data_IF_765054198614
#
_entry.id   IF_765054198614
#
_cell.length_a   1.000
_cell.length_b   1.000
_cell.length_c   1.000
_cell.angle_alpha   90.00
_cell.angle_beta   90.00
_cell.angle_gamma   90.00
#
_symmetry.space_group_name_H-M   'P 1'
#
loop_
_entity.id
_entity.type
_entity.pdbx_description
1 polymer ?
#
# COMPACT_ATOMS: atom_id res chain seq x y z
N UNK A 1 32.32 -66.24 -2.92
CA UNK A 1 31.23 -65.33 -2.84
C UNK A 1 32.10 -63.60 -2.97
N UNK A 2 32.15 -63.10 -4.22
CA UNK A 2 32.76 -61.74 -4.53
C UNK A 2 31.73 -60.73 -3.91
N UNK A 3 31.59 -59.80 -2.78
CA UNK A 3 30.76 -58.40 -2.90
C UNK A 3 31.50 -57.53 -3.43
N UNK A 4 32.01 -56.89 -4.20
CA UNK A 4 32.08 -55.68 -4.89
C UNK A 4 31.27 -54.22 -4.03
N UNK A 5 31.88 -53.68 -3.20
CA UNK A 5 31.68 -52.34 -2.72
C UNK A 5 32.09 -50.96 -3.65
N UNK A 6 31.46 -50.47 -4.41
CA UNK A 6 31.86 -49.45 -5.29
C UNK A 6 31.16 -48.44 -4.12
N UNK A 7 32.02 -47.17 -3.67
CA UNK A 7 32.06 -46.06 -3.23
C UNK A 7 31.88 -44.97 -4.35
N UNK A 8 30.77 -44.28 -3.86
CA UNK A 8 30.42 -43.29 -5.14
C UNK A 8 30.78 -42.24 -3.94
N UNK A 9 32.32 -41.09 -4.79
CA UNK A 9 32.64 -40.16 -4.41
C UNK A 9 32.08 -39.06 -5.14
N UNK A 10 30.78 -38.36 -4.41
CA UNK A 10 29.94 -37.23 -4.86
C UNK A 10 30.64 -36.09 -4.55
N UNK A 11 31.61 -35.29 -5.15
CA UNK A 11 32.30 -34.45 -5.51
C UNK A 11 31.41 -33.13 -5.67
N UNK A 12 30.60 -32.44 -4.78
CA UNK A 12 29.94 -31.18 -5.13
C UNK A 12 31.37 -30.15 -5.60
N UNK A 13 30.92 -29.91 -6.61
CA UNK A 13 31.65 -28.64 -7.04
C UNK A 13 30.96 -27.63 -7.42
N UNK A 14 31.34 -26.77 -6.10
CA UNK A 14 30.45 -25.38 -6.41
C UNK A 14 30.79 -24.13 -7.27
N UNK A 15 30.43 -24.10 -8.41
CA UNK A 15 30.61 -23.11 -9.24
C UNK A 15 29.99 -21.91 -8.25
N UNK A 16 31.54 -21.12 -8.66
CA UNK A 16 31.65 -19.62 -8.15
C UNK A 16 32.12 -18.87 -9.30
N UNK A 17 31.26 -17.97 -9.57
CA UNK A 17 31.21 -17.07 -10.71
C UNK A 17 32.23 -15.75 -10.46
N UNK A 18 33.20 -15.74 -11.12
CA UNK A 18 34.61 -15.00 -10.53
C UNK A 18 34.25 -13.08 -11.01
N UNK A 19 33.51 -12.95 -11.31
CA UNK A 19 32.76 -11.44 -12.34
C UNK A 19 31.65 -11.15 -12.80
N UNK A 20 31.24 -10.40 -12.55
CA UNK A 20 30.30 -9.95 -13.04
C UNK A 20 30.17 -9.69 -14.96
N UNK A 21 29.53 -10.55 -15.69
CA UNK A 21 29.07 -10.13 -16.91
C UNK A 21 28.11 -9.32 -17.34
N UNK A 22 28.40 -9.15 -18.04
CA UNK A 22 27.67 -8.00 -18.93
C UNK A 22 26.97 -8.41 -20.37
N UNK A 23 25.07 -8.67 -20.34
CA UNK A 23 24.57 -9.18 -21.58
C UNK A 23 24.76 -8.20 -22.49
N UNK A 24 25.07 -8.29 -23.74
CA UNK A 24 24.90 -7.33 -24.32
C UNK A 24 23.36 -7.21 -25.27
N UNK A 25 22.70 -6.84 -25.07
CA UNK A 25 21.27 -6.72 -25.91
C UNK A 25 20.98 -5.70 -27.19
N UNK A 26 20.53 -6.31 -28.47
CA UNK A 26 20.07 -6.02 -29.26
C UNK A 26 18.74 -5.53 -29.36
N UNK A 27 18.85 -4.05 -29.70
CA UNK A 27 17.58 -3.34 -29.05
C UNK A 27 16.46 -3.51 -30.23
N UNK A 28 15.49 -3.75 -29.62
CA UNK A 28 13.67 -3.42 -30.19
C UNK A 28 12.84 -3.26 -29.50
N UNK A 29 12.62 -4.10 -28.12
CA UNK A 29 11.60 -3.82 -27.20
C UNK A 29 11.78 -4.23 -25.65
N UNK A 30 11.08 -3.41 -24.82
CA UNK A 30 11.30 -3.88 -22.82
C UNK A 30 10.71 -5.31 -22.58
N UNK A 31 10.30 -6.06 -23.78
CA UNK A 31 9.51 -6.79 -23.55
C UNK A 31 10.53 -8.48 -23.57
N UNK A 32 11.01 -8.78 -24.72
CA UNK A 32 12.30 -9.38 -24.75
C UNK A 32 13.53 -9.07 -25.68
N UNK A 33 14.89 -9.51 -24.48
CA UNK A 33 15.85 -9.32 -24.47
C UNK A 33 16.69 -11.08 -24.69
N UNK A 34 17.41 -11.01 -26.00
CA UNK A 34 17.92 -11.84 -26.32
C UNK A 34 20.36 -11.12 -26.08
N UNK A 35 20.31 -12.26 -25.88
CA UNK A 35 22.16 -12.05 -25.73
C UNK A 35 22.58 -13.57 -25.14
N UNK A 36 24.03 -13.50 -25.50
CA UNK A 36 24.80 -14.38 -25.23
C UNK A 36 25.89 -14.22 -23.85
N UNK A 37 26.02 -15.51 -23.25
CA UNK A 37 26.71 -15.46 -21.98
C UNK A 37 28.20 -16.26 -22.13
N UNK A 38 29.23 -16.05 -21.93
CA UNK A 38 30.13 -16.96 -21.55
C UNK A 38 30.53 -17.45 -20.31
N UNK A 39 30.59 -18.71 -19.93
CA UNK A 39 30.67 -19.40 -18.79
C UNK A 39 31.45 -20.26 -18.74
N UNK A 40 33.35 -20.15 -18.73
CA UNK A 40 34.23 -21.55 -18.26
C UNK A 40 33.99 -21.51 -19.88
N UNK A 41 34.32 -20.54 -20.67
CA UNK A 41 34.55 -20.89 -21.97
C UNK A 41 33.81 -21.64 -23.21
N UNK A 42 32.43 -22.05 -22.43
CA UNK A 42 31.25 -22.04 -23.41
C UNK A 42 30.32 -20.69 -23.43
N UNK A 43 30.12 -20.96 -24.24
CA UNK A 43 29.04 -19.43 -24.70
C UNK A 43 27.44 -20.02 -24.75
N UNK A 44 26.65 -19.68 -23.91
CA UNK A 44 24.92 -19.99 -23.95
C UNK A 44 24.56 -18.68 -24.55
N UNK A 45 23.74 -18.82 -25.02
CA UNK A 45 21.97 -18.21 -25.75
C UNK A 45 21.29 -17.56 -24.80
N UNK A 46 21.33 -16.70 -24.35
CA UNK A 46 19.94 -16.25 -22.93
C UNK A 46 19.05 -15.51 -23.82
N UNK A 47 17.59 -15.91 -23.89
CA UNK A 47 16.75 -15.44 -24.14
C UNK A 47 16.06 -15.37 -22.80
N UNK A 48 15.37 -13.66 -22.60
CA UNK A 48 14.47 -13.29 -21.39
C UNK A 48 13.38 -13.38 -22.21
N UNK A 49 12.68 -13.45 -21.80
CA UNK A 49 11.37 -12.90 -22.35
C UNK A 49 10.16 -12.52 -21.21
N UNK A 50 9.95 -11.02 -21.17
CA UNK A 50 9.31 -10.21 -19.79
C UNK A 50 7.56 -10.45 -20.24
N UNK A 51 7.75 -10.87 -21.71
CA UNK A 51 6.39 -10.33 -22.44
C UNK A 51 5.71 -12.38 -21.27
N UNK A 52 6.22 -13.45 -21.53
CA UNK A 52 5.68 -14.71 -21.02
C UNK A 52 5.59 -13.97 -18.92
N UNK A 53 5.19 -13.48 -18.41
CA UNK A 53 4.73 -14.00 -17.16
C UNK A 53 4.45 -15.55 -17.51
N UNK A 54 5.19 -16.33 -17.38
CA UNK A 54 4.63 -18.11 -17.91
C UNK A 54 4.08 -18.36 -17.39
N UNK A 55 2.58 -18.43 -18.30
CA UNK A 55 1.81 -18.95 -17.47
C UNK A 55 1.44 -19.72 -16.15
N UNK A 56 1.69 -19.18 -15.02
CA UNK A 56 1.14 -20.11 -14.36
C UNK A 56 -0.40 -20.10 -14.33
N UNK A 57 -1.00 -21.23 -14.79
CA UNK A 57 -2.22 -21.56 -14.56
C UNK A 57 -2.50 -20.57 -13.60
N UNK A 58 -3.61 -19.73 -13.75
CA UNK A 58 -4.17 -19.24 -12.43
C UNK A 58 -5.20 -20.42 -11.80
N UNK A 59 -4.55 -21.05 -10.90
CA UNK A 59 -5.52 -22.09 -10.16
C UNK A 59 -6.42 -21.28 -9.44
N UNK A 60 -7.90 -21.03 -9.55
CA UNK A 60 -8.84 -20.37 -8.80
C UNK A 60 -8.69 -20.40 -8.03
N UNK A 61 -8.55 -19.22 -7.12
CA UNK A 61 -8.43 -18.71 -6.32
C UNK A 61 -8.99 -20.07 -4.86
N UNK A 62 -7.83 -20.50 -4.27
CA UNK A 62 -8.75 -22.14 -3.59
C UNK A 62 -9.39 -21.05 -1.97
N UNK A 63 -8.77 -19.76 -1.99
CA UNK A 63 -9.40 -19.29 -0.47
C UNK A 63 -11.38 -18.94 -1.16
N UNK A 64 -12.07 -19.74 -0.66
CA UNK A 64 -13.56 -19.85 -0.32
C UNK A 64 -13.81 -20.18 1.27
N UNK A 65 -13.64 -19.12 2.07
CA UNK A 65 -13.70 -19.36 3.50
C UNK A 65 -16.18 -19.37 3.72
N UNK A 66 -16.03 -19.84 4.11
CA UNK A 66 -17.40 -20.38 4.12
C UNK A 66 -18.40 -20.17 5.72
N UNK A 67 -17.25 -19.44 6.52
CA UNK A 67 -17.74 -18.88 7.87
C UNK A 67 -17.08 -18.02 8.03
N UNK A 68 -17.96 -17.00 9.34
CA UNK A 68 -17.28 -15.44 9.81
C UNK A 68 -17.14 -15.92 11.00
N UNK A 69 -15.75 -15.48 12.07
CA UNK A 69 -15.88 -16.29 13.04
C UNK A 69 -16.03 -14.13 13.52
N UNK A 70 -16.91 -13.88 14.61
CA UNK A 70 -17.08 -12.35 14.80
C UNK A 70 -16.28 -12.84 16.40
N UNK A 71 -15.59 -11.55 16.90
CA UNK A 71 -15.21 -11.24 18.28
C UNK A 71 -15.35 -10.23 18.33
N UNK A 72 -15.82 -9.51 19.51
CA UNK A 72 -15.47 -8.19 20.61
C UNK A 72 -14.28 -8.25 21.06
N UNK A 73 -13.83 -7.64 20.93
CA UNK A 73 -11.89 -7.21 21.07
C UNK A 73 -12.35 -6.20 22.69
N UNK A 74 -12.92 -5.09 22.03
CA UNK A 74 -12.95 -3.74 23.02
C UNK A 74 -14.93 -3.52 22.62
N UNK A 75 -15.36 -3.27 24.52
CA UNK A 75 -16.56 -3.11 24.68
C UNK A 75 -16.31 -1.30 24.20
N UNK A 76 -17.25 -0.59 23.65
CA UNK A 76 -17.71 0.93 23.43
C UNK A 76 -19.06 1.37 22.88
N UNK A 77 -18.93 2.47 23.05
CA UNK A 77 -20.60 3.14 22.52
C UNK A 77 -20.63 3.38 20.97
N UNK A 78 -21.42 2.70 20.34
CA UNK A 78 -21.93 2.45 18.95
C UNK A 78 -22.86 1.30 18.67
N UNK A 79 -22.21 0.67 17.16
CA UNK A 79 -23.00 -1.03 17.22
C UNK A 79 -22.63 -1.80 17.73
N UNK A 80 -23.23 -2.78 18.36
CA UNK A 80 -23.76 -3.98 19.04
C UNK A 80 -23.43 -4.85 17.99
N UNK A 81 -22.98 -6.17 18.88
CA UNK A 81 -22.31 -7.66 17.97
C UNK A 81 -23.41 -7.72 17.29
N UNK A 82 -24.51 -8.05 17.43
CA UNK A 82 -25.53 -8.34 16.84
C UNK A 82 -25.55 -8.16 15.27
N UNK A 83 -25.66 -6.66 15.32
CA UNK A 83 -25.50 -5.32 13.83
C UNK A 83 -24.17 -5.49 13.21
N UNK A 84 -23.35 -5.85 13.81
CA UNK A 84 -22.12 -6.11 13.07
C UNK A 84 -22.42 -7.48 12.39
N UNK A 85 -22.92 -8.12 13.33
CA UNK A 85 -23.13 -9.95 12.88
C UNK A 85 -24.13 -9.40 11.81
N UNK A 86 -25.25 -9.06 12.09
CA UNK A 86 -25.68 -8.65 10.41
C UNK A 86 -25.51 -8.18 9.22
N UNK A 87 -24.91 -6.71 9.86
CA UNK A 87 -24.12 -6.09 8.08
C UNK A 87 -22.93 -7.72 7.50
N UNK A 88 -22.14 -8.34 8.35
CA UNK A 88 -21.61 -9.42 7.75
C UNK A 88 -22.16 -10.64 7.11
N UNK A 89 -23.78 -10.83 7.90
CA UNK A 89 -23.97 -11.86 7.08
C UNK A 89 -24.72 -11.81 6.08
N UNK A 90 -25.50 -10.39 5.84
CA UNK A 90 -25.95 -9.86 4.83
C UNK A 90 -24.95 -9.90 3.22
N UNK A 91 -23.57 -10.31 3.01
CA UNK A 91 -22.33 -10.59 2.02
C UNK A 91 -22.65 -12.28 1.98
N UNK A 92 -23.89 -12.40 1.52
CA UNK A 92 -24.24 -13.67 0.97
C UNK A 92 -22.87 -13.90 0.22
N UNK A 93 -22.12 -13.71 -0.53
CA UNK A 93 -21.12 -14.05 -1.06
C UNK A 93 -19.72 -13.14 -0.98
N UNK A 94 -18.86 -13.17 -0.53
CA UNK A 94 -17.76 -11.73 -0.14
C UNK A 94 -17.26 -11.73 -1.68
N UNK A 95 -16.78 -10.39 -2.10
CA UNK A 95 -16.03 -9.93 -3.14
C UNK A 95 -14.46 -10.15 -2.68
N UNK A 96 -13.76 -10.93 -3.32
CA UNK A 96 -12.19 -10.76 -3.04
C UNK A 96 -11.63 -10.24 -3.95
N UNK A 97 -10.18 -9.49 -3.13
CA UNK A 97 -9.41 -8.79 -4.27
C UNK A 97 -7.83 -9.35 -4.06
N UNK A 98 -7.53 -9.27 -4.78
CA UNK A 98 -5.72 -9.62 -5.01
C UNK A 98 -5.36 -8.73 -4.46
N UNK A 99 -4.72 -8.91 -3.25
CA UNK A 99 -3.78 -7.81 -2.19
C UNK A 99 -2.57 -7.27 -2.82
N UNK A 100 -1.96 -8.18 -3.56
CA UNK A 100 -0.78 -7.07 -4.32
C UNK A 100 -1.06 -6.40 -5.74
N UNK A 101 -2.28 -6.15 -6.31
CA UNK A 101 -2.50 -5.49 -7.20
C UNK A 101 -3.70 -4.84 -6.92
N UNK A 102 -4.51 -4.81 -5.80
CA UNK A 102 -5.50 -4.13 -5.34
C UNK A 102 -4.91 -2.95 -5.04
N UNK A 103 -5.88 -1.70 -5.05
CA UNK A 103 -5.49 -0.08 -4.14
C UNK A 103 -5.98 -1.06 -2.78
N UNK A 104 -5.33 -0.05 -1.73
CA UNK A 104 -5.78 0.03 -0.57
C UNK A 104 -6.36 1.54 0.02
N UNK A 105 -7.50 1.44 0.67
CA UNK A 105 -8.49 2.45 0.99
C UNK A 105 -8.41 3.00 2.31
N UNK A 106 -8.20 4.50 2.31
CA UNK A 106 -8.60 4.74 3.82
C UNK A 106 -9.26 4.22 4.84
N UNK A 107 -9.36 4.69 6.30
CA UNK A 107 -10.05 3.60 6.94
C UNK A 107 -11.85 4.03 7.60
N UNK A 108 -11.65 5.81 6.26
CA UNK A 108 -12.96 6.44 6.71
C UNK A 108 -14.32 5.87 6.48
N UNK A 109 -15.15 5.67 7.09
CA UNK A 109 -16.05 4.87 7.22
C UNK A 109 -17.43 5.53 6.40
N UNK A 110 -17.13 7.01 6.23
CA UNK A 110 -17.97 7.57 4.69
C UNK A 110 -18.39 6.67 3.17
N UNK A 111 -16.83 5.46 2.96
CA UNK A 111 -16.84 4.56 1.88
C UNK A 111 -17.56 4.26 1.64
N UNK A 112 -18.38 4.23 0.71
CA UNK A 112 -19.70 2.76 0.13
C UNK A 112 -19.09 1.64 -0.76
N UNK A 113 -18.02 2.09 -1.08
CA UNK A 113 -17.20 0.54 -1.80
C UNK A 113 -16.99 -0.52 -1.02
N UNK A 114 -17.39 -1.65 -1.62
CA UNK A 114 -16.61 -2.94 -1.26
C UNK A 114 -14.83 -2.65 -0.69
N UNK A 115 -14.05 -2.33 0.13
CA UNK A 115 -12.45 -1.56 0.33
C UNK A 115 -11.72 -3.03 0.66
N UNK A 116 -10.36 -2.66 0.52
CA UNK A 116 -9.14 -3.45 1.59
C UNK A 116 -8.63 -2.05 2.30
N UNK A 117 -9.05 -1.79 3.44
CA UNK A 117 -9.13 -0.89 4.69
C UNK A 117 -7.29 -0.70 5.10
N UNK A 118 -6.78 0.40 5.18
CA UNK A 118 -5.49 0.43 6.41
C UNK A 118 -5.45 2.10 6.45
N UNK A 119 -4.55 2.77 7.21
CA UNK A 119 -4.48 4.10 7.92
C UNK A 119 -4.02 4.68 6.87
N UNK A 120 -4.65 5.69 6.05
CA UNK A 120 -4.20 6.49 4.86
C UNK A 120 -4.31 5.90 3.66
N UNK A 121 -4.87 4.67 3.21
CA UNK A 121 -4.54 3.87 1.90
C UNK A 121 -2.98 3.96 1.53
N UNK A 122 -3.42 3.20 -0.01
CA UNK A 122 -1.85 3.38 0.00
C UNK A 122 -1.10 4.63 -0.30
N UNK A 123 -1.88 5.60 0.17
CA UNK A 123 -0.70 7.17 0.30
C UNK A 123 -0.10 7.08 1.86
N UNK A 124 -0.84 6.35 2.66
CA UNK A 124 -0.60 6.11 3.83
C UNK A 124 0.53 4.97 3.87
N UNK A 125 0.48 3.98 3.54
CA UNK A 125 1.24 2.54 3.25
C UNK A 125 2.83 3.16 2.34
N UNK A 126 3.01 3.72 1.39
CA UNK A 126 3.95 4.41 0.98
C UNK A 126 4.73 5.68 2.19
N UNK A 127 3.89 6.36 2.59
CA UNK A 127 4.60 7.63 3.52
C UNK A 127 5.24 6.17 4.46
N UNK A 128 4.53 5.20 5.34
CA UNK A 128 5.28 4.38 6.36
C UNK A 128 6.33 3.78 5.59
N UNK A 129 6.51 3.23 3.99
CA UNK A 129 7.50 3.44 3.34
C UNK A 129 8.64 4.03 3.50
N UNK A 130 8.49 5.46 3.31
CA UNK A 130 9.70 6.69 3.37
C UNK A 130 10.22 6.96 4.58
N UNK A 131 9.63 6.09 5.58
CA UNK A 131 9.53 6.63 6.90
C UNK A 131 10.80 5.91 7.81
N UNK A 132 10.20 4.90 6.82
CA UNK A 132 10.87 3.14 8.01
C UNK A 132 12.43 3.42 6.71
N UNK A 133 12.37 3.68 5.54
CA UNK A 133 13.55 3.43 4.93
C UNK A 133 14.69 4.74 5.25
N UNK A 134 14.08 5.91 5.33
CA UNK A 134 14.61 7.18 6.11
C UNK A 134 15.70 6.93 7.49
N UNK A 135 14.46 6.33 8.58
CA UNK A 135 15.46 5.76 10.12
C UNK A 135 16.45 4.88 9.64
N UNK A 136 16.21 3.50 8.88
CA UNK A 136 16.63 2.70 8.49
C UNK A 136 18.34 3.02 8.16
N UNK A 137 17.86 3.96 6.75
CA UNK A 137 19.18 4.32 6.04
C UNK A 137 19.99 5.38 6.41
N UNK A 138 19.16 6.21 7.50
CA UNK A 138 19.84 7.31 7.91
C UNK A 138 20.29 8.66 6.65
N UNK A 139 18.84 8.42 5.89
CA UNK A 139 19.40 9.49 5.33
C UNK A 139 17.89 10.95 5.35
N UNK A 140 17.88 11.70 4.25
CA UNK A 140 17.32 12.83 4.66
C UNK A 140 16.66 13.16 3.17
N UNK A 141 14.96 13.68 3.18
CA UNK A 141 15.02 13.18 1.57
C UNK A 141 14.54 15.21 1.06
N UNK A 142 14.80 15.19 0.00
CA UNK A 142 14.31 16.49 -0.56
C UNK A 142 13.52 16.18 -1.33
N UNK A 143 12.53 17.06 -1.87
CA UNK A 143 11.28 17.02 -2.29
C UNK A 143 11.39 16.27 -3.67
N UNK A 144 12.48 16.44 -4.17
CA UNK A 144 13.15 15.95 -5.50
C UNK A 144 13.32 14.25 -5.71
N UNK A 145 13.81 14.02 -4.28
CA UNK A 145 14.08 12.44 -3.71
C UNK A 145 12.87 11.39 -3.98
N UNK A 146 11.53 12.27 -3.33
CA UNK A 146 10.30 11.64 -3.16
C UNK A 146 9.36 11.60 -4.49
N UNK A 147 9.92 12.93 -4.83
CA UNK A 147 9.01 12.74 -6.41
C UNK A 147 9.34 12.07 -7.39
N UNK A 148 11.21 11.34 -7.13
CA UNK A 148 11.62 10.18 -7.84
C UNK A 148 11.49 8.85 -7.37
N UNK A 149 11.09 8.35 -5.93
CA UNK A 149 10.68 7.52 -5.42
C UNK A 149 9.21 7.19 -5.34
N UNK A 150 8.28 8.00 -5.61
CA UNK A 150 6.50 8.02 -6.03
C UNK A 150 6.63 7.64 -7.41
N UNK A 151 7.42 8.03 -8.54
CA UNK A 151 7.04 7.58 -10.18
C UNK A 151 7.47 6.43 -10.34
N UNK A 152 8.82 5.75 -9.48
CA UNK A 152 9.28 4.44 -9.27
C UNK A 152 8.15 3.86 -8.93
N UNK A 153 7.53 4.33 -7.41
CA UNK A 153 6.75 2.94 -6.86
C UNK A 153 5.11 3.07 -7.85
N UNK A 154 4.74 3.91 -8.62
CA UNK A 154 3.80 3.74 -9.35
C UNK A 154 4.41 2.54 -10.39
N UNK A 155 5.52 2.66 -11.37
CA UNK A 155 6.11 2.17 -12.03
C UNK A 155 6.30 0.87 -11.67
N UNK A 156 6.73 0.58 -10.97
CA UNK A 156 7.31 -0.81 -10.19
C UNK A 156 6.41 -1.82 -9.30
N UNK A 157 5.32 -1.44 -9.04
CA UNK A 157 4.38 -2.07 -8.08
C UNK A 157 3.36 -2.36 -8.82
N UNK A 158 2.64 -1.73 -10.37
CA UNK A 158 1.91 -2.12 -11.18
C UNK A 158 0.38 -2.01 -10.47
N UNK A 159 0.03 -1.13 -9.40
CA UNK A 159 -1.12 -1.11 -8.95
C UNK A 159 -2.39 -1.16 -10.01
N UNK A 160 -3.45 -1.42 -9.51
CA UNK A 160 -4.53 -1.42 -10.31
C UNK A 160 -5.04 0.31 -10.25
N UNK A 161 -4.96 1.01 -8.96
CA UNK A 161 -4.89 2.06 -8.71
C UNK A 161 -3.72 2.55 -7.70
N UNK A 162 -3.12 3.82 -7.82
CA UNK A 162 -2.51 4.31 -6.12
C UNK A 162 -3.81 5.49 -5.65
N UNK A 163 -4.46 4.56 -4.35
CA UNK A 163 -5.32 5.62 -3.55
C UNK A 163 -4.80 6.52 -3.01
N UNK A 164 -5.28 7.96 -2.79
CA UNK A 164 -5.21 8.69 -1.77
C UNK A 164 -6.79 9.53 -1.07
N UNK A 165 -7.37 9.52 -0.04
CA UNK A 165 -8.82 10.32 0.31
C UNK A 165 -8.55 11.61 0.71
N UNK A 166 -8.83 12.94 0.28
CA UNK A 166 -9.37 13.98 1.27
C UNK A 166 -10.99 13.91 1.45
N UNK A 167 -11.44 15.37 2.16
CA UNK A 167 -12.84 15.65 2.32
C UNK A 167 -13.38 16.63 1.62
N UNK A 168 -14.83 17.15 1.43
CA UNK A 168 -15.53 18.37 1.06
C UNK A 168 -14.84 19.56 2.25
N UNK A 169 -14.72 19.33 3.21
CA UNK A 169 -14.68 20.30 4.30
C UNK A 169 -13.47 20.57 4.38
N UNK A 170 -11.85 19.73 3.64
CA UNK A 170 -10.72 20.45 3.70
C UNK A 170 -10.54 21.03 2.83
N UNK A 171 -11.30 20.18 1.13
CA UNK A 171 -11.26 21.90 -0.04
C UNK A 171 -11.73 23.00 0.43
N UNK A 172 -13.14 23.04 1.02
CA UNK A 172 -13.83 24.05 1.42
C UNK A 172 -12.42 25.04 1.91
N UNK A 173 -11.93 24.70 3.09
CA UNK A 173 -10.91 25.17 3.76
C UNK A 173 -10.12 25.77 3.03
N UNK A 174 -9.44 25.07 2.52
CA UNK A 174 -8.62 25.74 0.81
C UNK A 174 -9.09 26.46 0.50
N UNK A 175 -10.44 26.62 -0.35
CA UNK A 175 -10.68 27.67 -0.80
C UNK A 175 -10.94 28.81 -0.08
N UNK A 176 -11.85 29.16 0.99
CA UNK A 176 -11.56 29.71 2.05
C UNK A 176 -10.30 30.59 1.96
N UNK A 177 -9.29 29.54 2.64
CA UNK A 177 -7.53 30.23 2.80
C UNK A 177 -6.79 31.10 1.53
N UNK A 178 -7.50 30.60 0.15
CA UNK A 178 -6.91 31.12 -0.65
C UNK A 178 -7.62 32.18 -1.57
N UNK A 179 -9.09 32.52 -0.86
CA UNK A 179 -10.40 33.33 -1.64
C UNK A 179 -10.76 32.83 -2.70
N UNK A 180 -10.81 31.70 -2.89
CA UNK A 180 -11.23 30.98 -4.37
C UNK A 180 -12.59 30.68 -4.35
N UNK A 181 -13.27 31.02 -5.36
CA UNK A 181 -14.67 30.55 -5.15
C UNK A 181 -15.44 29.98 -5.85
N UNK A 182 -14.33 29.05 -6.67
CA UNK A 182 -14.32 27.42 -7.12
C UNK A 182 -13.32 26.76 -7.73
N UNK A 183 -12.96 25.66 -6.88
CA UNK A 183 -12.04 24.64 -7.35
C UNK A 183 -12.00 23.54 -8.13
N UNK A 184 -11.33 23.51 -8.97
CA UNK A 184 -11.40 21.83 -9.47
C UNK A 184 -10.39 21.48 -8.87
N UNK A 185 -10.33 20.56 -8.27
CA UNK A 185 -8.84 19.71 -7.27
C UNK A 185 -8.40 18.84 -8.26
N UNK A 186 -8.94 18.29 -9.57
CA UNK A 186 -8.07 17.56 -10.58
C UNK A 186 -7.34 18.31 -11.14
N UNK A 187 -7.96 19.15 -11.63
CA UNK A 187 -7.50 20.32 -12.97
C UNK A 187 -7.42 21.40 -12.40
N UNK A 188 -6.87 22.38 -11.40
CA UNK A 188 -6.50 23.36 -11.01
C UNK A 188 -5.50 24.61 -12.18
N UNK A 189 -6.14 25.80 -12.23
CA UNK A 189 -5.78 26.41 -12.79
C UNK A 189 -3.67 26.28 -13.09
N UNK A 190 -3.20 26.57 -13.72
CA UNK A 190 -1.48 26.65 -13.26
C UNK A 190 -1.19 27.83 -12.58
N UNK A 191 -1.83 28.93 -12.84
CA UNK A 191 -1.47 29.93 -11.64
C UNK A 191 -1.74 29.85 -10.70
N UNK A 192 -2.47 29.06 -10.13
CA UNK A 192 -2.56 28.97 -8.70
C UNK A 192 -1.82 27.46 -8.33
N UNK A 193 -1.65 26.85 -9.13
CA UNK A 193 -0.73 25.47 -8.24
C UNK A 193 0.22 25.32 -7.19
N UNK A 194 1.07 26.24 -7.72
CA UNK A 194 2.12 26.50 -6.73
C UNK A 194 1.61 26.74 -5.29
N UNK A 195 0.84 28.18 -5.40
CA UNK A 195 -0.32 28.18 -4.07
C UNK A 195 -0.90 27.28 -3.43
N UNK A 196 -1.48 26.35 -4.39
CA UNK A 196 -2.44 25.13 -3.89
C UNK A 196 -1.89 23.67 -3.52
N UNK A 197 -0.51 23.74 -3.56
CA UNK A 197 0.55 22.86 -3.16
C UNK A 197 0.98 23.54 -1.81
N UNK A 198 1.27 24.83 -1.32
CA UNK A 198 1.75 25.16 -0.37
C UNK A 198 0.42 24.87 0.22
N UNK A 199 -0.92 25.21 0.06
CA UNK A 199 -1.81 24.97 0.93
C UNK A 199 -2.47 23.70 1.39
N UNK A 200 -2.69 22.89 0.73
CA UNK A 200 -2.80 21.66 0.64
C UNK A 200 -1.62 20.44 1.22
N UNK A 201 -0.37 20.85 1.80
CA UNK A 201 0.56 20.43 3.34
C UNK A 201 0.14 20.89 4.33
N UNK A 202 -0.73 22.04 4.78
CA UNK A 202 -1.26 22.32 6.38
C UNK A 202 -2.17 21.54 6.51
N UNK A 203 -2.06 20.77 7.84
CA UNK A 203 -2.78 20.07 8.34
C UNK A 203 -4.26 19.98 8.60
N UNK A 204 -4.76 21.67 8.14
CA UNK A 204 -6.52 22.21 8.20
C UNK A 204 -7.17 21.31 7.07
N UNK A 205 -5.87 21.70 5.98
CA UNK A 205 -6.10 21.14 4.46
C UNK A 205 -6.59 19.84 4.12
N UNK A 206 -5.66 18.78 4.72
CA UNK A 206 -6.05 17.38 4.79
C UNK A 206 -7.03 16.60 5.47
N UNK A 207 -7.73 15.86 4.84
CA UNK A 207 -9.10 15.72 4.50
C UNK A 207 -8.92 14.10 5.46
N UNK A 208 -8.16 13.39 4.93
CA UNK A 208 -7.20 12.03 5.71
C UNK A 208 -7.04 12.33 6.89
N UNK A 209 -7.79 11.66 8.22
CA UNK A 209 -7.26 12.06 9.61
C UNK A 209 -5.97 11.31 9.88
N UNK A 210 -5.66 10.14 9.03
CA UNK A 210 -4.44 9.44 9.35
C UNK A 210 -3.38 10.56 9.00
N UNK A 211 -3.11 10.83 7.33
CA UNK A 211 -2.19 12.26 7.09
C UNK A 211 -2.33 13.02 7.47
N UNK A 212 -3.32 13.63 8.15
CA UNK A 212 -3.46 14.94 9.16
C UNK A 212 -2.66 14.54 10.45
N UNK A 213 -2.80 13.83 11.14
CA UNK A 213 -2.18 13.58 12.02
C UNK A 213 -0.55 13.25 11.78
N UNK A 214 0.09 12.83 10.83
CA UNK A 214 1.24 12.54 10.68
C UNK A 214 1.53 13.91 10.14
N UNK A 215 0.95 14.84 9.49
CA UNK A 215 1.72 16.57 9.24
C UNK A 215 1.63 17.16 10.98
N UNK A 216 0.45 16.76 11.77
CA UNK A 216 0.39 17.88 11.94
C UNK A 216 0.86 17.45 14.07
N UNK A 217 0.96 16.23 14.27
CA UNK A 217 1.51 15.25 15.45
C UNK A 217 2.31 13.91 14.85
N UNK A 218 3.41 14.49 14.28
CA UNK A 218 4.20 13.64 13.77
C UNK A 218 5.56 12.74 14.95
N UNK A 219 5.41 13.35 16.33
CA UNK A 219 5.99 13.19 16.88
C UNK A 219 5.39 11.78 18.29
N UNK A 220 3.80 11.87 17.57
CA UNK A 220 3.28 10.76 18.15
C UNK A 220 3.64 9.56 17.27
N UNK A 221 3.81 9.52 16.42
CA UNK A 221 4.34 8.51 15.00
C UNK A 221 5.58 8.11 15.20
N UNK A 222 6.57 8.61 16.00
CA UNK A 222 7.94 8.71 16.45
C UNK A 222 8.76 9.02 15.18
N UNK A 223 7.90 10.40 14.73
CA UNK A 223 8.66 10.52 13.23
C UNK A 223 9.70 12.11 13.48
N UNK A 224 10.16 12.68 12.53
CA UNK A 224 10.91 14.13 12.93
C UNK A 224 11.01 15.03 11.95
N UNK A 225 10.01 14.33 10.01
CA UNK A 225 10.49 14.89 8.81
C UNK A 225 9.37 15.38 8.38
N UNK A 226 9.67 16.41 7.03
CA UNK A 226 8.36 16.89 6.40
C UNK A 226 8.52 15.88 4.90
N UNK A 227 8.41 14.68 5.14
CA UNK A 227 8.24 13.54 4.13
C UNK A 227 6.94 13.25 3.99
N UNK A 228 6.18 13.63 4.92
CA UNK A 228 4.69 13.89 4.17
C UNK A 228 4.14 14.67 3.31
N UNK A 229 4.81 15.96 3.50
CA UNK A 229 4.42 17.03 3.07
C UNK A 229 5.30 16.82 1.64
N UNK A 230 6.14 16.82 1.59
CA UNK A 230 6.58 16.13 0.29
C UNK A 230 5.95 14.96 -0.62
N UNK A 231 5.50 14.60 -0.06
CA UNK A 231 4.89 13.19 -0.81
C UNK A 231 3.19 14.17 -1.50
N UNK A 232 2.81 14.60 -0.22
CA UNK A 232 1.15 15.24 -0.34
C UNK A 232 1.77 16.33 -2.26
N UNK A 233 2.50 16.78 -1.78
CA UNK A 233 3.56 17.55 -2.65
C UNK A 233 3.08 17.29 -4.27
N UNK A 234 3.87 15.68 -4.25
CA UNK A 234 4.44 14.76 -5.05
C UNK A 234 3.03 14.37 -5.96
N UNK A 235 2.16 13.51 -5.07
CA UNK A 235 1.15 13.09 -5.31
C UNK A 235 -0.15 13.84 -5.83
N UNK A 236 0.08 15.87 -6.10
CA UNK A 236 -0.66 16.67 -6.10
C UNK A 236 -0.31 16.66 -7.73
N UNK A 237 1.01 17.09 -7.85
CA UNK A 237 1.51 17.36 -9.11
C UNK A 237 1.30 16.37 -9.68
N UNK A 238 1.82 14.89 -9.80
CA UNK A 238 1.64 13.99 -10.11
C UNK A 238 0.07 13.53 -11.38
N UNK A 239 -1.23 14.11 -10.34
CA UNK A 239 -2.30 14.53 -10.09
C UNK A 239 -2.75 15.34 -11.83
N UNK A 240 -2.18 16.08 -11.89
CA UNK A 240 -2.09 17.23 -12.65
C UNK A 240 -1.29 17.46 -13.82
N UNK A 241 -0.51 16.35 -13.62
CA UNK A 241 0.21 16.24 -14.89
C UNK A 241 -0.14 15.42 -15.96
N UNK A 242 -1.38 15.89 -16.88
CA UNK A 242 -1.77 15.09 -17.35
C UNK A 242 -1.05 14.69 -18.92
N UNK A 243 0.00 14.69 -19.20
CA UNK A 243 1.17 14.78 -20.01
C UNK A 243 1.26 13.06 -19.74
N UNK A 244 1.89 13.27 -18.52
CA UNK A 244 2.69 11.33 -17.79
C UNK A 244 1.36 10.76 -17.60
N UNK A 245 1.61 9.51 -18.38
CA UNK A 245 1.19 8.40 -18.31
C UNK A 245 0.43 8.23 -16.56
N UNK A 246 1.22 8.60 -15.65
CA UNK A 246 1.31 8.24 -14.50
C UNK A 246 -0.45 9.05 -14.08
N UNK A 247 -0.79 10.02 -14.40
CA UNK A 247 -2.10 10.33 -13.30
C UNK A 247 -3.46 9.69 -13.85
N UNK A 248 -3.26 8.44 -14.77
CA UNK A 248 -4.12 7.47 -14.55
C UNK A 248 -4.15 6.46 -13.99
N UNK A 249 -2.91 6.10 -13.01
CA UNK A 249 -2.69 5.39 -11.89
C UNK A 249 -3.13 5.77 -10.73
N UNK A 250 -3.51 7.41 -10.59
CA UNK A 250 -3.92 8.23 -9.58
C UNK A 250 -5.47 8.04 -9.22
N UNK A 251 -5.84 7.84 -8.28
CA UNK A 251 -7.21 8.00 -7.38
C UNK A 251 -7.05 8.61 -6.15
N UNK A 252 -7.81 9.76 -6.19
CA UNK A 252 -8.50 10.93 -5.28
C UNK A 252 -9.79 10.80 -5.35
N UNK A 253 -10.19 10.40 -3.99
CA UNK A 253 -11.66 10.25 -3.29
C UNK A 253 -11.48 11.78 -2.52
N UNK A 254 -12.99 12.37 -2.88
CA UNK A 254 -13.10 13.52 -2.19
C UNK A 254 -14.52 12.92 -1.29
N UNK A 255 -13.96 12.28 0.08
CA UNK A 255 -15.42 12.60 0.61
C UNK A 255 -16.78 13.14 1.26
N UNK A 256 -17.75 12.54 1.40
CA UNK A 256 -18.37 13.98 1.64
C UNK A 256 -18.99 13.61 2.73
N UNK A 257 -19.98 14.37 3.50
CA UNK A 257 -20.61 14.54 4.65
C UNK A 257 -19.73 14.29 6.30
N UNK A 258 -20.18 13.97 7.45
CA UNK A 258 -19.70 14.15 8.69
C UNK A 258 -19.29 12.62 8.65
N UNK A 259 -18.24 12.45 9.64
CA UNK A 259 -17.95 11.09 10.42
C UNK A 259 -19.12 10.79 11.15
N UNK A 260 -19.70 9.70 11.24
CA UNK A 260 -20.66 8.98 11.81
C UNK A 260 -20.00 7.74 12.04
N UNK A 261 -18.95 6.98 12.44
CA UNK A 261 -18.81 5.83 12.26
C UNK A 261 -19.03 5.04 13.85
N UNK A 262 -19.33 3.92 14.09
CA UNK A 262 -19.96 3.22 14.94
C UNK A 262 -19.34 2.12 15.27
N UNK A 263 -18.12 1.64 14.75
CA UNK A 263 -17.33 0.41 15.30
C UNK A 263 -16.14 0.78 14.51
N UNK A 264 -15.45 -0.11 14.98
CA UNK A 264 -14.01 -0.23 14.13
C UNK A 264 -14.24 -2.32 14.44
N UNK A 265 -13.97 -2.07 12.58
CA UNK A 265 -13.72 -3.80 12.23
C UNK A 265 -12.06 -3.88 11.77
N UNK A 266 -11.77 -4.96 12.53
CA UNK A 266 -10.41 -5.69 12.03
C UNK A 266 -10.78 -6.90 10.93
N UNK A 267 -10.31 -7.01 9.89
CA UNK A 267 -10.48 -8.33 8.84
C UNK A 267 -9.18 -8.76 9.13
N UNK A 268 -9.23 -10.54 9.61
CA UNK A 268 -8.90 -11.49 9.48
C UNK A 268 -9.13 -12.43 7.99
N UNK A 269 -7.63 -12.96 7.48
CA UNK A 269 -8.37 -14.07 6.56
C UNK A 269 -7.08 -14.90 6.80
N UNK A 270 -7.66 -16.43 6.76
CA UNK A 270 -7.53 -17.82 6.96
C UNK A 270 -6.48 -17.98 6.13
N UNK A 271 -5.79 -18.63 6.92
CA UNK A 271 -3.56 -18.99 5.70
C UNK A 271 -4.31 -19.21 4.44
N UNK A 272 -5.17 -20.28 3.71
CA UNK A 272 -5.56 -20.54 2.51
C UNK A 272 -5.34 -19.31 1.69
N UNK A 273 -6.06 -18.27 1.66
CA UNK A 273 -6.39 -16.48 1.68
C UNK A 273 -5.16 -16.38 1.20
N UNK A 274 -4.16 -15.89 2.27
CA UNK A 274 -2.74 -15.62 2.53
C UNK A 274 -1.99 -15.93 1.67
N UNK A 275 -1.76 -17.63 1.56
CA UNK A 275 -1.07 -17.95 0.53
C UNK A 275 -1.45 -17.68 -0.65
N UNK A 276 -2.79 -17.73 -1.14
CA UNK A 276 -3.22 -17.52 -2.49
C UNK A 276 -3.28 -15.55 -2.63
N UNK A 277 -2.69 -15.04 -1.27
CA UNK A 277 -2.41 -13.36 -1.83
C UNK A 277 -3.98 -12.97 -2.26
N UNK A 278 -5.02 -12.78 -1.56
CA UNK A 278 -6.40 -12.80 -1.52
C UNK A 278 -7.22 -12.26 -0.04
N UNK A 279 -7.99 -11.39 -0.11
CA UNK A 279 -8.75 -10.79 1.01
C UNK A 279 -10.13 -10.73 0.77
N UNK A 280 -11.42 -10.91 1.46
CA UNK A 280 -12.58 -10.51 1.40
C UNK A 280 -12.30 -8.83 1.04
N UNK A 281 -13.50 -8.48 0.35
CA UNK A 281 -13.69 -7.10 0.29
C UNK A 281 -14.77 -7.01 1.43
N UNK A 282 -15.16 -5.65 1.94
CA UNK A 282 -16.03 -4.69 2.93
C UNK A 282 -16.17 -3.97 2.97
N UNK A 283 -17.74 -3.56 2.50
CA UNK A 283 -18.01 -2.07 2.80
C UNK A 283 -18.29 -1.29 4.10
N UNK A 284 -17.37 -0.26 4.38
CA UNK A 284 -17.46 0.64 5.51
C UNK A 284 -19.10 1.20 5.69
N UNK A 285 -19.89 1.49 4.25
CA UNK A 285 -21.12 1.52 4.61
C UNK A 285 -22.15 1.31 3.77
N UNK A 286 -23.25 0.49 3.94
CA UNK A 286 -23.56 -0.19 2.70
C UNK A 286 -24.54 0.45 1.49
N UNK A 287 -24.65 2.19 2.09
CA UNK A 287 -25.12 3.26 1.32
C UNK A 287 -25.38 4.29 1.92
N UNK A 288 -25.15 5.65 1.38
CA UNK A 288 -25.27 6.90 1.58
C UNK A 288 -26.12 7.05 2.71
N UNK A 289 -27.62 6.18 2.16
CA UNK A 289 -28.27 6.49 3.35
C UNK A 289 -28.30 5.44 4.75
N UNK A 290 -27.41 4.99 4.64
CA UNK A 290 -27.68 4.07 5.85
C UNK A 290 -27.02 5.07 6.87
N UNK A 291 -27.20 4.10 8.55
CA UNK A 291 -27.52 4.21 9.38
C UNK A 291 -26.30 3.84 10.29
N UNK A 292 -25.51 2.71 9.44
CA UNK A 292 -24.01 2.08 10.13
C UNK A 292 -23.13 2.54 9.11
N UNK A 293 -21.85 3.07 9.95
CA UNK A 293 -21.03 3.41 9.50
C UNK A 293 -19.84 2.54 10.21
N UNK A 294 -18.63 2.11 9.66
CA UNK A 294 -17.60 1.28 10.40
C UNK A 294 -16.27 1.56 9.82
N UNK A 295 -15.38 1.83 10.80
CA UNK A 295 -14.14 1.91 10.49
C UNK A 295 -13.40 0.72 10.17
N UNK A 296 -12.99 0.17 8.94
CA UNK A 296 -12.35 -1.22 8.26
C UNK A 296 -10.84 -1.11 8.23
N UNK A 297 -10.02 -2.13 8.83
CA UNK A 297 -8.93 -2.40 9.21
C UNK A 297 -8.87 -3.63 8.63
N UNK A 298 -7.91 -4.22 7.41
CA UNK A 298 -7.50 -5.49 6.92
C UNK A 298 -5.85 -5.53 7.24
N UNK A 299 -5.41 -5.84 8.29
CA UNK A 299 -3.82 -5.81 9.10
C UNK A 299 -3.40 -6.95 8.11
N UNK A 300 -3.58 -8.75 8.30
CA UNK A 300 -3.30 -9.78 7.64
C UNK A 300 -2.95 -9.11 6.41
N UNK A 301 -3.89 -8.50 5.21
CA UNK A 301 -3.57 -7.93 4.05
C UNK A 301 -2.36 -6.57 3.91
N UNK A 302 -2.90 -6.10 4.70
CA UNK A 302 -1.13 -4.47 4.72
C UNK A 302 0.11 -5.20 5.05
N UNK A 303 -0.23 -6.03 5.51
CA UNK A 303 1.15 -7.08 5.95
C UNK A 303 1.95 -7.40 4.86
N UNK A 304 1.06 -8.00 3.90
CA UNK A 304 1.52 -8.60 2.34
C UNK A 304 1.92 -7.50 1.39
N UNK A 305 1.34 -6.34 1.53
CA UNK A 305 1.40 -5.05 0.79
C UNK A 305 2.74 -4.33 1.46
N UNK A 306 3.00 -4.61 3.08
CA UNK A 306 4.07 -3.79 3.24
C UNK A 306 5.54 -5.29 3.33
N UNK A 307 5.23 -6.29 2.81
CA UNK A 307 6.20 -6.69 1.62
C UNK A 307 6.67 -6.52 1.03
N UNK A 308 5.59 -6.57 -0.08
CA UNK A 308 6.01 -5.73 -1.52
C UNK A 308 6.46 -4.23 -1.60
N UNK A 309 6.45 -3.81 -0.25
CA UNK A 309 7.06 -2.23 0.09
C UNK A 309 8.15 -2.02 0.82
N UNK A 310 8.82 -3.51 1.66
CA UNK A 310 9.96 -3.20 1.95
C UNK A 310 10.56 -4.04 0.47
N UNK A 311 10.51 -5.21 -0.26
CA UNK A 311 11.15 -5.44 -1.15
C UNK A 311 11.57 -4.19 -2.60
N UNK A 312 10.66 -2.88 -3.07
CA UNK A 312 10.75 -1.77 -3.66
C UNK A 312 11.83 -1.14 -2.59
N UNK A 313 11.58 -0.57 -1.67
CA UNK A 313 12.35 0.55 -0.90
C UNK A 313 13.89 -0.40 -1.14
N UNK A 314 14.19 -1.50 -0.47
CA UNK A 314 15.76 -2.22 -0.61
C UNK A 314 15.86 -2.66 -2.37
N UNK A 315 15.06 -2.76 -3.07
CA UNK A 315 15.56 -3.48 -4.53
C UNK A 315 15.78 -1.80 -5.40
N UNK A 316 14.96 -1.31 -4.92
CA UNK A 316 14.84 -0.10 -6.39
C UNK A 316 14.94 1.36 -5.78
N UNK A 317 15.05 1.73 -4.50
CA UNK A 317 15.31 2.65 -3.90
C UNK A 317 16.76 3.04 -3.50
N UNK A 318 17.21 1.69 -2.29
CA UNK A 318 18.36 1.61 -1.75
C UNK A 318 19.51 1.37 -2.61
N UNK A 319 19.69 1.40 -3.90
CA UNK A 319 20.91 0.24 -4.69
C UNK A 319 21.81 1.21 -5.01
N UNK A 320 21.77 2.51 -4.62
CA UNK A 320 22.61 3.46 -4.50
C UNK A 320 23.35 4.03 -2.98
N UNK A 321 22.43 3.45 -2.01
CA UNK A 321 23.12 3.63 -0.92
C UNK A 321 24.26 2.50 -0.33
N UNK A 322 25.02 2.94 0.62
CA UNK A 322 26.29 2.00 1.32
C UNK A 322 25.86 1.19 2.83
N UNK A 323 24.50 1.18 3.09
CA UNK A 323 23.92 0.64 4.04
C UNK A 323 23.92 -0.84 3.71
N UNK A 324 23.86 -1.56 4.47
CA UNK A 324 23.20 -3.25 4.21
C UNK A 324 21.81 -3.11 4.49
N UNK A 325 21.15 -2.66 3.88
CA UNK A 325 19.53 -2.27 4.01
C UNK A 325 18.88 -3.71 3.66
N UNK A 326 18.27 -4.84 4.15
CA UNK A 326 17.97 -5.83 3.85
C UNK A 326 16.16 -6.06 3.88
N UNK A 327 15.62 -6.36 2.52
CA UNK A 327 14.19 -6.86 2.91
C UNK A 327 13.32 -7.17 3.77
N UNK A 328 13.67 -8.34 4.61
CA UNK A 328 13.33 -8.70 6.41
C UNK A 328 13.19 -7.36 6.86
N UNK A 329 14.72 -6.59 7.09
CA UNK A 329 15.06 -5.28 7.97
C UNK A 329 14.17 -4.89 7.70
N UNK A 330 13.60 -4.11 6.81
CA UNK A 330 12.92 -3.18 6.05
C UNK A 330 10.94 -3.55 6.76
N UNK A 331 10.85 -4.81 6.52
CA UNK A 331 9.58 -5.58 6.10
C UNK A 331 9.41 -5.24 7.76
N UNK A 332 10.56 -6.11 8.72
CA UNK A 332 10.09 -6.28 10.26
C UNK A 332 10.13 -4.45 10.87
N UNK A 333 10.41 -4.01 10.02
CA UNK A 333 10.49 -2.17 10.70
C UNK A 333 9.07 -1.71 10.57
N UNK A 334 8.61 -1.98 9.17
CA UNK A 334 7.34 -1.52 8.58
C UNK A 334 6.13 -2.37 9.23
N UNK A 335 6.00 -3.60 9.73
CA UNK A 335 5.22 -4.23 10.46
C UNK A 335 4.93 -3.35 12.07
N UNK A 336 6.33 -3.17 12.31
CA UNK A 336 6.96 -2.61 13.64
C UNK A 336 5.86 -1.17 13.54
N UNK A 337 5.94 -0.25 12.63
CA UNK A 337 5.69 1.36 12.49
C UNK A 337 4.25 0.89 11.93
N UNK A 338 4.16 0.21 11.20
CA UNK A 338 2.50 0.30 10.75
C UNK A 338 2.05 0.23 12.05
N UNK A 339 1.79 -0.90 12.98
CA UNK A 339 1.15 -1.00 14.03
C UNK A 339 1.23 -0.24 15.09
N UNK A 340 2.35 0.59 15.52
CA UNK A 340 2.05 2.06 15.81
C UNK A 340 1.30 3.08 15.26
N UNK A 341 1.35 3.28 13.95
CA UNK A 341 0.47 4.25 12.92
C UNK A 341 -1.08 3.92 13.31
N UNK A 342 -1.23 2.62 12.95
CA UNK A 342 -2.89 1.81 13.48
C UNK A 342 -2.85 2.59 14.70
N UNK A 343 -2.31 1.92 16.02
CA UNK A 343 -2.71 2.01 17.29
C UNK A 343 -2.93 4.26 17.25
N UNK A 344 -1.85 4.91 17.21
CA UNK A 344 -2.00 6.06 17.23
C UNK A 344 -3.50 6.86 16.81
N UNK A 345 -3.32 6.28 15.31
CA UNK A 345 -4.48 6.83 14.80
C UNK A 345 -6.07 6.14 15.03
N UNK A 346 -5.74 5.15 15.11
CA UNK A 346 -6.78 4.26 15.90
C UNK A 346 -7.33 5.41 17.34
N UNK A 347 -6.37 5.29 17.85
CA UNK A 347 -7.11 6.33 19.49
C UNK A 347 -7.33 7.50 19.47
N UNK A 348 -7.55 8.36 17.90
CA UNK A 348 -8.00 9.56 17.86
C UNK A 348 -9.27 9.30 16.90
N UNK A 349 -9.18 8.21 16.22
CA UNK A 349 -10.59 8.39 15.60
C UNK A 349 -11.49 6.95 16.09
N UNK A 350 -11.38 6.20 16.89
CA UNK A 350 -11.49 4.75 17.16
C UNK A 350 -12.27 4.57 18.84
N UNK A 351 -11.69 6.08 19.76
CA UNK A 351 -11.47 5.98 21.19
C UNK A 351 -12.63 5.63 21.96
N UNK A 352 -13.78 5.56 21.72
CA UNK A 352 -14.96 5.85 22.64
C UNK A 352 -15.89 4.08 21.89
N UNK A 353 -15.60 4.01 20.30
CA UNK A 353 -15.72 2.64 19.76
C UNK A 353 -15.95 1.46 20.01
N UNK A 354 -16.93 0.65 19.95
CA UNK A 354 -16.51 -0.92 20.19
C UNK A 354 -15.81 -1.55 19.41
N UNK A 355 -14.32 -2.19 19.57
CA UNK A 355 -13.63 -3.18 18.60
C UNK A 355 -14.25 -4.43 18.34
N UNK A 356 -14.13 -4.80 16.88
CA UNK A 356 -14.47 -6.30 16.63
C UNK A 356 -13.80 -6.97 15.85
N UNK A 357 -13.20 -7.87 15.73
CA UNK A 357 -12.59 -8.77 14.57
C UNK A 357 -13.21 -9.91 13.79
N UNK A 358 -13.34 -9.43 12.74
CA UNK A 358 -13.84 -10.45 12.06
C UNK A 358 -13.03 -11.40 11.16
N UNK A 359 -12.82 -13.25 11.54
CA UNK A 359 -11.92 -14.00 11.35
C UNK A 359 -13.14 -15.04 9.73
N UNK A 360 -12.50 -14.99 8.30
CA UNK A 360 -12.95 -15.34 7.49
C UNK A 360 -12.41 -16.85 7.27
N UNK A 361 -12.85 -17.75 8.03
CA UNK A 361 -12.67 -18.92 8.01
C UNK A 361 -12.96 -20.49 7.05
#
# INVERSE_FOLDING_TARGET
MKLLFVLFSVAFCTLKLDSSQFIQTSESSFDQFDGTMTVSEDTYDVECDCSELGMVEIEEAKCHPSKIKLTQDREGTGSTYEEINEKLSGYGNFSYARITHSAFRCLDGRIVDDILGTPGGDAGEFVLGLLVYQDLAGVSYTQEDIDEYFEKWLKCMDPDQFYMCTDQAAIDHVMKELAIDELDIYNPDPEIQDKLLDALVDPNNIGDTHLKLLVESPHLYSIQNDAVKYFIRSFYQTLWDTESPLYELLYLDILEGSHAETAFLEIKTNEQCLLDQVAPLVAPMESEDDTMSVLINHLDSVNIRRGQTAEFFVNKVAQNTTSKLTVKTMYSRLKHHGMLFLDVTGEHIAKDLPFYTASFV
#
